data_IF_036452726740
#
_entry.id   IF_036452726740
#
_cell.length_a   1.000
_cell.length_b   1.000
_cell.length_c   1.000
_cell.angle_alpha   90.00
_cell.angle_beta   90.00
_cell.angle_gamma   90.00
#
_symmetry.space_group_name_H-M   'P 1'
#
loop_
_entity.id
_entity.type
_entity.pdbx_description
1 polymer ?
#
# COMPACT_ATOMS: atom_id res chain seq x y z
N UNK A 1 -26.20 37.16 6.34
CA UNK A 1 -25.93 35.39 6.26
C UNK A 1 -24.44 35.05 6.02
N UNK A 2 -23.60 34.25 6.86
CA UNK A 2 -22.87 33.51 7.24
C UNK A 2 -22.65 32.37 6.24
N UNK A 3 -22.33 32.62 4.31
CA UNK A 3 -22.08 31.43 3.98
C UNK A 3 -20.97 30.18 4.78
N UNK A 4 -22.16 29.03 4.78
CA UNK A 4 -21.48 27.72 5.81
C UNK A 4 -21.22 26.95 4.48
N UNK A 5 -20.15 26.73 4.70
CA UNK A 5 -19.25 25.58 3.82
C UNK A 5 -19.69 24.10 4.18
N UNK A 6 -19.90 23.31 3.29
CA UNK A 6 -19.90 21.62 3.56
C UNK A 6 -19.76 20.91 2.76
N UNK A 7 -19.47 19.58 3.45
CA UNK A 7 -18.46 18.46 2.76
C UNK A 7 -19.85 17.69 1.98
N UNK A 8 -20.15 18.07 0.48
CA UNK A 8 -21.47 17.77 -0.19
C UNK A 8 -21.29 16.18 -0.83
N UNK A 9 -19.65 15.70 -1.30
CA UNK A 9 -19.81 14.62 -1.45
C UNK A 9 -18.18 13.59 -1.38
N UNK A 10 -18.05 12.39 -1.02
CA UNK A 10 -16.58 11.69 -0.82
C UNK A 10 -16.58 10.92 -1.92
N UNK A 11 -14.91 10.34 -2.28
CA UNK A 11 -14.77 9.82 -2.63
C UNK A 11 -13.47 8.95 -2.43
N UNK A 12 -13.46 7.05 -2.75
CA UNK A 12 -12.11 6.63 -2.52
C UNK A 12 -11.56 6.04 -3.13
N UNK A 13 -10.49 5.96 -3.51
CA UNK A 13 -9.90 4.44 -4.36
C UNK A 13 -9.49 3.48 -3.51
N UNK A 14 -9.99 2.49 -3.76
CA UNK A 14 -9.23 1.04 -3.61
C UNK A 14 -8.57 0.41 -4.28
N UNK A 15 -7.41 0.16 -4.10
CA UNK A 15 -6.65 -0.50 -5.16
C UNK A 15 -7.02 -2.45 -5.54
N UNK A 16 -6.79 -3.05 -6.49
CA UNK A 16 -7.70 -4.45 -6.63
C UNK A 16 -7.35 -4.98 -5.96
N UNK A 17 -5.77 -5.34 -5.75
CA UNK A 17 -5.19 -6.14 -4.82
C UNK A 17 -5.09 -6.01 -3.51
N UNK A 18 -5.14 -7.00 -2.44
CA UNK A 18 -5.22 -7.14 -0.83
C UNK A 18 -4.21 -7.85 -0.32
N UNK A 19 -3.28 -7.42 0.62
CA UNK A 19 -2.55 -8.48 1.61
C UNK A 19 -3.02 -9.05 2.76
N UNK A 20 -3.10 -10.15 3.08
CA UNK A 20 -3.81 -10.43 4.50
C UNK A 20 -1.92 -10.84 5.26
N UNK A 21 -2.31 -10.44 6.61
CA UNK A 21 -1.59 -10.70 7.63
C UNK A 21 -0.51 -12.18 7.50
N UNK A 22 -1.49 -13.16 7.24
CA UNK A 22 -0.66 -14.09 6.54
C UNK A 22 0.10 -14.47 6.00
N UNK A 23 -0.10 -13.56 4.57
CA UNK A 23 0.85 -13.76 3.26
C UNK A 23 1.82 -12.89 3.62
N UNK A 24 1.56 -11.62 4.03
CA UNK A 24 2.59 -10.79 4.63
C UNK A 24 3.93 -11.02 5.62
N UNK A 25 3.11 -11.97 6.67
CA UNK A 25 4.08 -12.50 7.13
C UNK A 25 4.69 -14.02 6.61
N UNK A 26 4.35 -14.45 6.14
CA UNK A 26 5.25 -15.47 5.28
C UNK A 26 5.89 -15.03 4.42
N UNK A 27 5.93 -13.68 3.44
CA UNK A 27 6.97 -13.07 2.84
C UNK A 27 8.25 -12.81 3.76
N UNK A 28 7.71 -12.04 4.64
CA UNK A 28 8.94 -11.30 5.76
C UNK A 28 9.51 -12.16 6.16
N UNK A 29 9.11 -13.63 6.92
CA UNK A 29 9.83 -14.86 7.23
C UNK A 29 10.39 -15.37 6.69
N UNK A 30 10.32 -15.66 5.07
CA UNK A 30 11.00 -15.93 4.30
C UNK A 30 12.27 -14.61 4.04
N UNK A 31 12.06 -13.50 3.84
CA UNK A 31 12.76 -12.61 3.73
C UNK A 31 13.99 -12.43 5.00
N UNK A 32 13.36 -12.99 6.49
CA UNK A 32 14.09 -12.87 7.72
C UNK A 32 15.07 -14.55 7.67
N UNK A 33 14.72 -15.56 6.77
CA UNK A 33 15.49 -16.88 6.79
C UNK A 33 16.45 -16.90 5.55
N UNK A 34 16.35 -16.12 4.48
CA UNK A 34 17.76 -16.08 3.49
C UNK A 34 18.21 -14.39 4.17
N UNK A 35 18.22 -13.81 4.58
CA UNK A 35 18.94 -12.48 5.54
C UNK A 35 19.49 -13.59 6.28
N UNK A 36 19.44 -14.01 7.46
CA UNK A 36 20.28 -14.64 7.93
C UNK A 36 20.84 -16.09 7.94
N UNK A 37 20.70 -16.69 6.82
CA UNK A 37 21.62 -17.20 6.00
C UNK A 37 22.68 -16.90 5.09
N UNK A 38 22.69 -15.75 4.66
CA UNK A 38 23.24 -14.85 3.96
C UNK A 38 23.92 -14.05 4.86
N UNK A 39 23.97 -14.28 6.22
CA UNK A 39 25.00 -13.48 7.02
C UNK A 39 24.95 -13.76 8.09
N UNK A 40 25.15 -15.32 7.89
CA UNK A 40 25.74 -16.44 8.66
C UNK A 40 26.69 -16.31 9.98
N UNK A 41 28.01 -15.66 9.09
CA UNK A 41 29.23 -15.97 9.87
C UNK A 41 29.40 -14.35 10.70
N UNK A 42 28.37 -13.12 10.18
CA UNK A 42 28.51 -11.42 10.84
C UNK A 42 27.70 -11.83 12.05
N UNK A 43 26.42 -12.72 12.09
CA UNK A 43 25.44 -13.20 13.27
C UNK A 43 26.42 -13.79 13.94
N UNK A 44 27.24 -15.18 13.93
CA UNK A 44 28.21 -15.85 14.93
C UNK A 44 29.25 -14.97 15.40
N UNK A 45 29.53 -14.03 15.04
CA UNK A 45 30.75 -13.38 15.49
C UNK A 45 30.26 -12.09 16.47
N UNK A 46 28.92 -11.72 16.17
CA UNK A 46 28.51 -10.88 16.94
C UNK A 46 28.31 -9.31 16.37
N UNK A 47 28.78 -9.64 14.92
CA UNK A 47 28.46 -8.06 13.78
C UNK A 47 27.57 -7.54 13.87
N UNK A 48 26.69 -8.42 13.74
CA UNK A 48 25.15 -8.04 13.10
C UNK A 48 24.48 -8.99 14.25
N UNK A 49 23.02 -8.13 14.84
CA UNK A 49 21.98 -8.90 14.95
C UNK A 49 20.98 -9.61 14.42
N UNK A 50 21.05 -11.09 14.59
CA UNK A 50 19.69 -11.91 13.90
C UNK A 50 18.61 -11.45 13.53
N UNK A 51 17.71 -11.48 12.57
CA UNK A 51 16.35 -10.74 12.06
C UNK A 51 15.60 -11.62 12.97
N UNK A 52 14.39 -11.18 13.14
CA UNK A 52 13.48 -12.15 13.85
C UNK A 52 12.15 -12.33 13.25
N UNK A 53 11.18 -13.65 13.15
CA UNK A 53 9.79 -13.69 12.72
C UNK A 53 9.35 -12.88 13.15
N UNK A 54 7.90 -12.74 12.25
CA UNK A 54 6.79 -12.11 12.85
C UNK A 54 5.77 -12.58 12.90
N UNK A 55 4.62 -12.52 13.44
CA UNK A 55 3.10 -13.46 13.30
C UNK A 55 1.76 -12.60 12.75
N UNK A 56 1.07 -12.90 12.51
CA UNK A 56 -0.41 -12.44 11.85
C UNK A 56 -0.84 -12.26 13.35
N UNK A 57 -0.70 -13.11 14.19
CA UNK A 57 -1.54 -13.09 15.11
C UNK A 57 -1.26 -11.52 16.64
N UNK A 58 0.20 -11.15 15.73
CA UNK A 58 1.05 -10.08 16.22
C UNK A 58 0.99 -9.01 16.12
N UNK A 59 0.53 -8.96 14.43
CA UNK A 59 -0.03 -7.84 14.24
C UNK A 59 -1.57 -7.29 14.31
N UNK A 60 -2.57 -8.74 14.09
CA UNK A 60 -3.82 -8.04 14.54
C UNK A 60 -4.07 -7.78 15.77
N UNK A 61 -3.10 -8.32 17.35
CA UNK A 61 -3.23 -8.00 18.28
C UNK A 61 -2.63 -6.43 18.37
N UNK A 62 -1.59 -6.16 17.79
CA UNK A 62 -1.07 -4.76 18.33
C UNK A 62 -1.48 -3.55 17.31
N UNK A 63 -2.16 -3.57 16.53
CA UNK A 63 -2.63 -3.14 15.51
C UNK A 63 -4.29 -3.22 15.06
N UNK A 64 -5.21 -4.14 15.35
CA UNK A 64 -6.46 -4.24 14.62
C UNK A 64 -6.59 -4.76 13.15
N UNK A 65 -5.50 -4.75 12.72
CA UNK A 65 -5.00 -4.62 10.94
C UNK A 65 -5.57 -6.40 11.01
N UNK A 66 -6.00 -6.44 9.77
CA UNK A 66 -6.23 -7.72 9.24
C UNK A 66 -5.71 -8.17 7.67
N UNK A 67 -5.62 -7.18 6.70
CA UNK A 67 -5.42 -6.78 5.77
C UNK A 67 -5.01 -5.55 5.46
N UNK A 68 -4.11 -5.34 3.81
CA UNK A 68 -4.09 -4.14 3.57
C UNK A 68 -4.53 -3.67 2.29
N UNK A 69 -4.88 -2.65 1.21
CA UNK A 69 -4.68 -2.90 -0.19
C UNK A 69 -3.65 -2.35 -0.67
N UNK A 70 -2.98 -2.95 -2.14
CA UNK A 70 -2.16 -2.37 -2.44
C UNK A 70 -1.67 -2.38 -3.91
N UNK A 71 -1.23 -1.44 -4.33
CA UNK A 71 -1.04 -0.84 -6.17
C UNK A 71 -0.48 -2.59 -6.70
N UNK A 72 0.50 -3.21 -6.09
CA UNK A 72 1.37 -4.80 -6.74
C UNK A 72 1.42 -5.18 -5.80
N UNK A 73 0.56 -6.34 -4.83
CA UNK A 73 1.12 -7.11 -4.52
C UNK A 73 2.25 -8.05 -4.68
N UNK A 74 2.23 -8.70 -5.96
CA UNK A 74 3.40 -9.80 -6.23
C UNK A 74 4.76 -8.99 -6.04
N UNK A 75 5.31 -8.09 -6.21
CA UNK A 75 6.63 -7.40 -5.63
C UNK A 75 6.44 -7.41 -4.50
N UNK A 76 5.60 -6.92 -3.14
CA UNK A 76 5.80 -6.77 -1.95
C UNK A 76 6.03 -8.00 -1.39
N UNK A 77 5.06 -8.64 -1.81
CA UNK A 77 5.67 -10.23 -1.04
C UNK A 77 6.19 -11.55 -2.13
N UNK A 78 7.32 -10.90 -2.71
CA UNK A 78 8.78 -11.73 -3.23
C UNK A 78 9.52 -10.61 -2.02
N UNK A 79 10.05 -12.00 -1.43
CA UNK A 79 11.28 -11.72 -0.63
C UNK A 79 12.65 -11.63 -1.00
N UNK A 80 12.75 -11.75 -2.37
CA UNK A 80 13.79 -10.72 -2.66
C UNK A 80 14.12 -9.68 -3.40
N UNK A 81 12.78 -9.03 -3.08
CA UNK A 81 12.35 -7.69 -3.87
C UNK A 81 11.65 -6.88 -2.48
N UNK A 82 10.91 -7.29 -1.37
CA UNK A 82 10.20 -6.73 -0.32
C UNK A 82 9.19 -4.96 -0.93
N UNK A 83 9.41 -4.83 -1.86
CA UNK A 83 8.90 -3.32 -2.55
C UNK A 83 7.70 -3.84 -4.00
N UNK A 84 7.02 -2.66 -3.68
CA UNK A 84 5.88 -3.04 -5.21
C UNK A 84 6.94 -2.86 -7.03
N UNK A 85 6.04 -3.37 -7.19
CA UNK A 85 6.79 -3.32 -8.76
C UNK A 85 5.93 -2.38 -9.87
N UNK A 86 6.54 -1.51 -9.85
CA UNK A 86 5.86 -0.21 -10.73
C UNK A 86 6.56 0.18 -11.53
N UNK A 87 6.33 -0.17 -12.81
CA UNK A 87 7.16 0.45 -14.33
C UNK A 87 7.04 2.07 -14.15
N UNK A 88 8.05 2.45 -14.81
CA UNK A 88 8.40 3.51 -15.18
C UNK A 88 7.47 4.43 -15.89
N UNK A 89 6.86 5.46 -16.45
CA UNK A 89 6.00 5.78 -16.97
C UNK A 89 6.50 7.36 -17.90
N UNK A 90 6.40 7.21 -19.37
CA UNK A 90 6.75 8.75 -20.06
C UNK A 90 6.26 9.81 -19.35
N UNK A 91 6.24 11.17 -19.49
CA UNK A 91 5.97 12.48 -19.13
C UNK A 91 4.70 12.42 -19.82
N UNK A 92 4.06 12.13 -21.02
CA UNK A 92 2.89 12.27 -21.66
C UNK A 92 2.21 11.45 -21.09
N UNK A 93 2.30 10.62 -20.26
CA UNK A 93 1.31 10.02 -19.54
C UNK A 93 0.86 10.34 -18.07
N UNK A 94 -0.36 9.78 -17.42
CA UNK A 94 -0.39 10.24 -15.75
C UNK A 94 0.34 9.47 -14.97
N UNK A 95 0.88 9.82 -13.91
CA UNK A 95 1.07 9.27 -13.30
C UNK A 95 0.46 8.40 -12.05
N UNK A 96 0.98 7.13 -11.92
CA UNK A 96 -0.02 6.14 -10.66
C UNK A 96 -0.98 6.98 -9.92
N UNK A 97 -0.23 8.17 -9.25
CA UNK A 97 -0.90 9.08 -7.74
C UNK A 97 -1.61 9.83 -8.61
N UNK A 98 -1.64 10.25 -10.02
CA UNK A 98 -2.83 10.99 -10.80
C UNK A 98 -4.08 10.27 -11.28
N UNK A 99 -4.03 8.97 -11.73
CA UNK A 99 -4.86 8.09 -11.83
C UNK A 99 -5.53 7.69 -10.48
N UNK A 100 -4.86 7.30 -9.29
CA UNK A 100 -5.63 7.32 -8.26
C UNK A 100 -6.72 8.75 -8.02
N UNK A 101 -5.80 9.54 -7.91
CA UNK A 101 -6.91 10.83 -7.44
C UNK A 101 -8.03 11.28 -8.41
N UNK A 102 -7.69 11.29 -9.86
CA UNK A 102 -8.74 11.68 -10.57
C UNK A 102 -10.00 10.33 -10.29
N UNK A 103 -9.27 8.76 -10.14
CA UNK A 103 -10.56 8.30 -9.71
C UNK A 103 -11.60 8.41 -8.49
N UNK A 104 -11.08 8.73 -7.72
CA UNK A 104 -11.56 9.40 -6.01
C UNK A 104 -12.46 10.94 -6.58
N UNK A 105 -11.63 11.42 -6.85
CA UNK A 105 -12.13 12.99 -7.55
C UNK A 105 -13.74 12.52 -8.18
N UNK A 106 -13.29 11.52 -9.28
CA UNK A 106 -14.96 12.06 -9.74
C UNK A 106 -15.80 10.80 -8.87
N UNK A 107 -15.77 10.09 -8.21
CA UNK A 107 -16.41 9.73 -7.52
C UNK A 107 -17.06 10.65 -6.30
N UNK A 108 -15.95 11.26 -5.98
CA UNK A 108 -16.60 12.62 -5.07
C UNK A 108 -17.79 13.21 -5.82
N UNK A 109 -16.98 13.85 -7.16
CA UNK A 109 -18.37 15.14 -8.26
C UNK A 109 -19.66 14.30 -7.81
N UNK A 110 -19.38 12.81 -8.18
CA UNK A 110 -20.59 11.67 -9.11
C UNK A 110 -21.45 11.51 -7.76
N UNK A 111 -21.04 11.79 -6.01
CA UNK A 111 -21.65 11.51 -5.15
C UNK A 111 -22.28 13.57 -4.56
N UNK A 112 -22.06 13.99 -5.19
CA UNK A 112 -22.34 15.60 -4.16
C UNK A 112 -23.52 15.92 -5.40
N UNK A 113 -24.38 16.47 -4.09
CA UNK A 113 -25.64 16.83 -4.37
C UNK A 113 -26.05 17.97 -5.42
N UNK A 114 -24.90 18.95 -6.13
CA UNK A 114 -24.73 19.20 -7.42
C UNK A 114 -23.10 18.73 -7.94
N UNK A 115 -23.42 18.68 -9.24
CA UNK A 115 -21.76 18.26 -9.82
C UNK A 115 -21.82 19.49 -10.39
N UNK A 116 -20.78 19.93 -10.34
CA UNK A 116 -19.69 21.25 -10.67
C UNK A 116 -20.01 21.25 -12.22
N UNK A 117 -20.44 22.24 -12.43
CA UNK A 117 -20.49 22.90 -14.00
C UNK A 117 -19.03 22.55 -14.79
N UNK A 118 -19.07 21.52 -15.25
CA UNK A 118 -18.00 21.24 -16.61
C UNK A 118 -18.03 22.09 -17.34
N UNK A 119 -17.02 23.19 -17.04
CA UNK A 119 -16.32 24.30 -18.32
C UNK A 119 -15.96 23.23 -19.20
N UNK A 120 -16.94 23.26 -20.29
CA UNK A 120 -16.03 22.50 -21.85
C UNK A 120 -14.79 23.46 -21.83
N UNK A 121 -13.77 22.91 -23.02
CA UNK A 121 -12.76 23.58 -23.31
C UNK A 121 -13.31 24.32 -24.60
#
# INVERSE_FOLDING_TARGET
MSTSAVITGTGLYTPPEAISNEELVASFNAWVDLHNEAHADEIANGSIEAKTHSSAEFIEKASGIKSRYVINKAGILDPHRMVPDIPERPNTDSSVMCEIACLAANQAIDAAASPPQRSTP
#
